data_IF_954423716335
#
_entry.id   IF_954423716335
#
_cell.length_a   1.000
_cell.length_b   1.000
_cell.length_c   1.000
_cell.angle_alpha   90.00
_cell.angle_beta   90.00
_cell.angle_gamma   90.00
#
_symmetry.space_group_name_H-M   'P 1'
#
loop_
_entity.id
_entity.type
_entity.pdbx_description
1 polymer ?
#
# COMPACT_ATOMS: atom_id res chain seq x y z
N UNK A 1 13.76 13.87 -16.89
CA UNK A 1 12.75 13.84 -17.80
C UNK A 1 13.06 13.35 -19.02
N UNK A 2 12.25 12.83 -20.02
CA UNK A 2 12.27 12.44 -21.45
C UNK A 2 12.40 13.52 -22.12
N UNK A 3 12.68 13.52 -23.30
CA UNK A 3 12.76 14.04 -24.36
C UNK A 3 11.81 13.80 -25.18
N UNK A 4 10.64 13.39 -24.63
CA UNK A 4 9.26 12.92 -25.10
C UNK A 4 8.46 13.96 -26.22
N UNK A 5 8.56 15.04 -24.97
CA UNK A 5 7.78 16.10 -25.91
C UNK A 5 8.22 16.55 -27.23
N UNK A 6 9.69 16.78 -27.37
CA UNK A 6 10.35 17.30 -28.16
C UNK A 6 10.46 16.25 -29.41
N UNK A 7 10.61 15.17 -29.07
CA UNK A 7 11.31 14.56 -30.18
C UNK A 7 10.75 13.02 -29.67
N UNK A 8 9.16 12.60 -30.10
CA UNK A 8 8.16 11.83 -29.61
C UNK A 8 8.48 10.33 -31.09
N UNK A 9 8.45 11.07 -31.93
CA UNK A 9 8.86 9.80 -32.99
C UNK A 9 10.01 9.47 -32.97
N UNK A 10 11.19 9.93 -32.60
CA UNK A 10 12.55 8.94 -32.34
C UNK A 10 12.19 8.18 -30.96
N UNK A 11 11.95 8.38 -30.27
CA UNK A 11 11.91 7.86 -28.84
C UNK A 11 10.52 6.58 -28.96
N UNK A 12 9.45 7.34 -30.00
CA UNK A 12 9.44 5.81 -30.42
C UNK A 12 9.44 4.77 -31.18
N UNK A 13 10.45 4.99 -32.09
CA UNK A 13 11.52 4.32 -32.99
C UNK A 13 12.22 3.38 -32.09
N UNK A 14 12.81 4.63 -30.87
CA UNK A 14 13.96 3.31 -29.88
C UNK A 14 13.46 2.56 -29.41
N UNK A 15 11.69 2.36 -29.35
CA UNK A 15 11.38 0.87 -28.73
C UNK A 15 10.25 0.07 -29.78
N UNK A 16 10.20 0.52 -30.90
CA UNK A 16 9.17 -0.05 -31.73
C UNK A 16 9.10 -1.29 -31.96
N UNK A 17 10.56 -2.41 -31.76
CA UNK A 17 10.95 -3.93 -31.95
C UNK A 17 9.87 -4.26 -30.49
N UNK A 18 10.31 -3.97 -29.50
CA UNK A 18 9.73 -3.74 -28.12
C UNK A 18 8.13 -3.56 -28.14
N UNK A 19 7.81 -2.70 -28.99
CA UNK A 19 5.83 -2.21 -28.60
C UNK A 19 5.69 -3.72 -29.74
N UNK A 20 6.09 -3.95 -30.99
CA UNK A 20 5.89 -4.60 -32.03
C UNK A 20 5.85 -6.65 -31.67
N UNK A 21 6.95 -6.96 -30.60
CA UNK A 21 7.20 -7.92 -29.85
C UNK A 21 6.06 -8.80 -29.66
N UNK A 22 4.72 -8.16 -29.23
CA UNK A 22 3.41 -9.03 -28.81
C UNK A 22 3.41 -9.59 -27.20
N UNK A 23 2.67 -10.28 -26.98
CA UNK A 23 2.77 -10.77 -25.61
C UNK A 23 3.96 -11.96 -25.40
N UNK A 24 4.52 -11.65 -23.91
CA UNK A 24 5.23 -12.92 -23.16
C UNK A 24 4.01 -14.20 -23.29
N UNK A 25 4.79 -15.68 -22.88
CA UNK A 25 3.97 -16.78 -22.71
C UNK A 25 3.38 -16.27 -21.79
N UNK A 26 2.10 -16.65 -21.53
CA UNK A 26 1.55 -16.34 -20.07
C UNK A 26 0.54 -15.64 -20.00
N UNK A 27 0.19 -14.82 -18.86
CA UNK A 27 -0.63 -13.96 -18.84
C UNK A 27 -0.20 -12.20 -19.04
N UNK A 28 0.57 -12.20 -20.06
CA UNK A 28 1.34 -10.62 -20.50
C UNK A 28 0.88 -10.13 -21.46
N UNK A 29 0.26 -8.73 -21.44
CA UNK A 29 -0.33 -7.84 -22.23
C UNK A 29 1.26 -7.70 -23.10
N UNK A 30 2.18 -7.70 -23.30
CA UNK A 30 3.18 -7.14 -23.49
C UNK A 30 4.64 -8.03 -23.24
N UNK A 31 5.74 -8.23 -24.17
CA UNK A 31 6.90 -8.89 -24.06
C UNK A 31 8.35 -7.98 -23.67
N UNK A 32 8.19 -6.51 -23.24
CA UNK A 32 9.10 -6.23 -23.04
C UNK A 32 8.90 -6.12 -21.17
N UNK A 33 10.26 -6.27 -20.27
CA UNK A 33 10.40 -6.62 -19.30
C UNK A 33 11.06 -5.07 -18.83
N UNK A 34 11.45 -5.36 -17.31
CA UNK A 34 12.78 -4.05 -17.08
C UNK A 34 14.25 -4.41 -17.74
N UNK A 35 14.58 -3.16 -18.48
CA UNK A 35 15.56 -3.00 -19.06
C UNK A 35 17.09 -3.29 -18.78
N UNK A 36 18.52 -3.75 -18.88
CA UNK A 36 19.47 -4.02 -18.45
C UNK A 36 19.53 -2.65 -17.48
N UNK A 37 19.36 -1.40 -17.75
CA UNK A 37 19.78 -0.29 -17.26
C UNK A 37 18.73 -0.36 -15.82
N UNK A 38 17.82 -0.47 -15.81
CA UNK A 38 16.85 -0.77 -14.83
C UNK A 38 17.11 -1.96 -13.94
N UNK A 39 17.65 -2.90 -14.55
CA UNK A 39 18.28 -4.15 -13.35
C UNK A 39 19.66 -3.15 -12.31
N UNK A 40 20.40 -2.50 -13.48
CA UNK A 40 21.46 -2.53 -13.10
C UNK A 40 21.13 -1.09 -11.77
N UNK A 41 20.35 -0.15 -12.28
CA UNK A 41 19.24 0.83 -10.85
C UNK A 41 19.28 0.23 -9.68
N UNK A 42 18.21 -0.96 -10.11
CA UNK A 42 17.38 -2.14 -9.11
C UNK A 42 18.91 -2.51 -7.92
N UNK A 43 20.04 -3.10 -8.51
CA UNK A 43 21.21 -3.66 -7.86
C UNK A 43 21.88 -2.23 -7.01
N UNK A 44 22.11 -1.10 -8.22
CA UNK A 44 22.82 0.00 -7.36
C UNK A 44 21.79 0.54 -5.98
N UNK A 45 20.57 0.77 -6.43
CA UNK A 45 19.93 0.76 -5.25
C UNK A 45 19.95 0.05 -4.19
N UNK A 46 19.96 -1.53 -4.30
CA UNK A 46 20.16 -2.42 -3.06
C UNK A 46 21.39 -2.32 -2.22
N UNK A 47 22.38 -1.82 -3.40
CA UNK A 47 24.07 -1.65 -2.64
C UNK A 47 24.15 -0.56 -2.29
N UNK A 48 23.14 0.58 -2.10
CA UNK A 48 22.98 1.71 -1.22
C UNK A 48 21.97 1.44 0.03
N UNK A 49 21.64 0.53 0.04
CA UNK A 49 20.41 0.17 1.23
C UNK A 49 19.47 1.39 0.80
N UNK A 50 18.48 1.54 -0.18
CA UNK A 50 17.99 2.14 -0.70
C UNK A 50 16.63 1.07 -0.35
N UNK A 51 15.16 1.59 -0.12
CA UNK A 51 14.33 0.83 -0.16
C UNK A 51 13.64 0.93 -1.79
N UNK A 52 13.39 -0.60 -1.91
CA UNK A 52 12.96 -0.87 -3.48
C UNK A 52 11.16 -0.70 -3.33
N UNK A 53 10.63 0.34 -4.11
CA UNK A 53 8.91 -0.04 -3.84
C UNK A 53 8.85 -0.58 -5.49
N UNK A 54 8.06 -1.59 -5.28
CA UNK A 54 7.40 -2.63 -6.12
C UNK A 54 6.47 -2.46 -7.03
N UNK A 55 5.00 -1.34 -6.36
CA UNK A 55 3.87 -1.07 -7.12
C UNK A 55 4.47 -0.91 -8.32
N UNK A 56 3.18 -0.50 -9.03
CA UNK A 56 3.18 -0.21 -10.91
C UNK A 56 4.14 -0.53 -11.27
N UNK A 57 5.13 -1.68 -10.90
CA UNK A 57 5.68 -2.37 -11.94
C UNK A 57 4.65 -2.83 -13.04
N UNK A 58 5.22 -2.91 -14.23
CA UNK A 58 4.45 -4.09 -15.57
C UNK A 58 5.06 -5.57 -14.84
N UNK A 59 3.47 -6.22 -15.17
CA UNK A 59 3.65 -7.74 -14.41
C UNK A 59 4.94 -8.31 -14.58
N UNK A 60 5.93 -8.18 -16.00
CA UNK A 60 6.66 -9.07 -16.05
C UNK A 60 8.03 -8.22 -15.85
N UNK A 61 8.37 -7.13 -15.58
CA UNK A 61 8.97 -6.43 -14.90
C UNK A 61 8.91 -6.49 -13.15
N UNK A 62 8.07 -6.58 -12.84
CA UNK A 62 7.45 -7.51 -11.50
C UNK A 62 7.98 -8.60 -11.25
N UNK A 63 8.05 -9.19 -11.63
CA UNK A 63 8.57 -10.71 -11.84
C UNK A 63 10.13 -10.86 -11.68
N UNK A 64 10.62 -10.06 -12.54
CA UNK A 64 12.20 -9.84 -13.02
C UNK A 64 12.68 -9.35 -11.68
N UNK A 65 12.01 -7.94 -11.00
CA UNK A 65 12.54 -7.72 -9.50
C UNK A 65 12.27 -8.12 -8.65
N UNK A 66 11.85 -9.00 -8.72
CA UNK A 66 11.36 -9.84 -7.59
C UNK A 66 12.21 -10.94 -7.67
N UNK A 67 12.72 -11.80 -8.74
CA UNK A 67 13.87 -12.48 -9.02
C UNK A 67 15.10 -12.26 -8.34
N UNK A 68 15.73 -10.97 -8.46
CA UNK A 68 16.53 -9.97 -8.34
C UNK A 68 16.88 -9.72 -6.62
N UNK A 69 15.52 -9.04 -6.05
CA UNK A 69 15.82 -9.17 -4.88
C UNK A 69 15.56 -10.31 -3.93
N UNK A 70 14.87 -11.47 -4.10
CA UNK A 70 15.08 -12.49 -3.85
C UNK A 70 16.83 -13.49 -3.87
N UNK A 71 17.29 -13.27 -5.35
CA UNK A 71 18.84 -13.52 -5.06
C UNK A 71 19.18 -12.75 -3.94
N UNK A 72 19.24 -11.54 -3.37
CA UNK A 72 19.84 -10.31 -2.81
C UNK A 72 19.17 -11.11 -1.41
N UNK A 73 18.22 -11.65 -0.78
CA UNK A 73 17.40 -11.86 0.19
C UNK A 73 17.32 -10.25 0.78
N UNK A 74 17.03 -9.15 -0.56
CA UNK A 74 16.18 -7.62 -0.17
C UNK A 74 15.07 -7.38 0.16
N UNK A 75 15.15 -6.49 0.98
CA UNK A 75 13.44 -6.47 1.17
C UNK A 75 12.87 -5.26 0.58
N UNK A 76 11.44 -5.10 0.55
CA UNK A 76 11.05 -4.13 -0.37
C UNK A 76 9.70 -3.51 -0.19
N UNK A 77 9.57 -2.52 -0.72
CA UNK A 77 8.21 -1.89 0.10
C UNK A 77 6.53 -2.03 -1.16
N UNK A 78 5.46 -2.64 -0.45
CA UNK A 78 4.42 -2.41 -1.49
C UNK A 78 3.80 -1.39 -0.98
N UNK A 79 3.95 -0.05 -1.53
CA UNK A 79 2.97 1.15 -1.05
C UNK A 79 1.73 1.16 -1.58
N UNK A 80 1.26 0.37 -2.57
CA UNK A 80 -0.31 0.47 -2.86
C UNK A 80 -0.51 -1.17 -2.90
N UNK A 81 -0.11 -1.92 -1.87
CA UNK A 81 -1.17 -3.33 -1.83
C UNK A 81 -0.36 -4.45 -2.36
N UNK A 82 0.56 -4.11 -3.10
CA UNK A 82 1.48 -5.60 -3.95
C UNK A 82 2.50 -5.96 -2.50
N UNK A 83 2.25 -7.53 -2.94
CA UNK A 83 3.01 -8.66 -2.23
C UNK A 83 3.27 -10.13 -2.44
N UNK A 84 2.93 -10.10 -3.92
CA UNK A 84 3.56 -11.80 -4.11
C UNK A 84 3.24 -12.62 -4.04
N UNK A 85 1.86 -12.80 -3.41
CA UNK A 85 1.43 -13.98 -2.50
C UNK A 85 2.10 -14.28 -1.42
N UNK A 86 2.67 -13.52 -0.66
CA UNK A 86 3.07 -13.45 0.69
C UNK A 86 4.71 -13.10 0.55
N UNK A 87 5.53 -13.48 -0.75
CA UNK A 87 6.40 -13.83 -1.20
C UNK A 87 7.49 -12.21 -0.58
N UNK A 88 7.00 -11.58 -0.66
CA UNK A 88 7.78 -9.90 0.08
C UNK A 88 7.85 -10.11 1.18
N UNK A 89 6.93 -10.72 2.25
CA UNK A 89 6.87 -10.88 3.67
C UNK A 89 8.32 -12.09 3.76
N UNK A 90 8.25 -12.60 3.22
CA UNK A 90 10.09 -13.57 3.54
C UNK A 90 11.05 -12.77 3.58
N UNK A 91 10.94 -11.84 2.69
CA UNK A 91 12.18 -11.01 2.01
C UNK A 91 12.12 -9.93 3.43
N UNK A 92 11.49 -10.01 4.32
CA UNK A 92 11.25 -8.92 5.25
C UNK A 92 10.94 -7.84 4.77
N UNK A 93 9.89 -7.80 3.68
CA UNK A 93 9.61 -6.12 2.97
C UNK A 93 8.12 -6.35 4.00
N UNK A 94 7.30 -5.23 3.15
CA UNK A 94 6.15 -4.57 3.57
C UNK A 94 5.34 -4.40 2.46
N UNK A 95 4.16 -4.72 3.20
CA UNK A 95 2.54 -4.04 1.92
C UNK A 95 1.67 -3.54 2.73
N UNK A 96 1.68 -2.12 2.46
CA UNK A 96 0.39 -1.22 2.96
C UNK A 96 -0.96 -2.04 2.66
N UNK A 97 -2.11 -1.04 3.22
CA UNK A 97 -3.30 -1.54 3.03
C UNK A 97 -4.37 -0.07 3.24
N UNK A 98 -5.25 -0.35 2.06
CA UNK A 98 -6.66 0.95 2.95
C UNK A 98 -7.96 0.20 2.78
N UNK A 99 -8.19 0.15 3.90
CA UNK A 99 -9.38 -0.81 4.21
C UNK A 99 -10.33 0.00 3.56
N UNK A 100 -11.74 -0.10 2.68
CA UNK A 100 -12.73 0.15 2.03
C UNK A 100 -13.76 0.43 3.49
N UNK A 101 -14.27 1.18 3.67
CA UNK A 101 -15.20 1.99 4.64
C UNK A 101 -16.47 1.08 4.41
N UNK A 102 -17.18 0.54 3.95
CA UNK A 102 -18.30 -0.27 3.81
C UNK A 102 -18.44 -0.97 4.52
N UNK A 103 -19.10 -1.36 5.48
CA UNK A 103 -19.90 -2.11 6.39
C UNK A 103 -21.02 -3.39 5.59
N UNK A 104 -20.54 -4.60 5.75
CA UNK A 104 -21.37 -5.76 5.72
C UNK A 104 -22.54 -6.12 6.92
N UNK A 105 -23.69 -5.77 7.33
CA UNK A 105 -24.28 -6.16 8.04
C UNK A 105 -24.20 -7.79 8.55
N UNK A 106 -24.22 -8.56 6.96
CA UNK A 106 -24.27 -9.82 7.27
C UNK A 106 -22.65 -10.41 7.88
N UNK A 107 -21.81 -9.28 7.76
CA UNK A 107 -20.41 -10.32 7.56
C UNK A 107 -19.64 -9.12 8.95
N UNK A 108 -19.72 -8.74 9.82
CA UNK A 108 -18.63 -7.76 10.89
C UNK A 108 -17.19 -8.53 10.54
N UNK A 109 -16.85 -6.79 10.59
CA UNK A 109 -15.06 -6.85 10.08
C UNK A 109 -14.81 -6.98 8.52
N UNK A 110 -16.07 -7.19 7.97
CA UNK A 110 -15.57 -7.25 6.61
C UNK A 110 -14.56 -6.16 5.72
N UNK A 111 -14.28 -4.82 6.60
CA UNK A 111 -13.20 -3.78 5.96
C UNK A 111 -12.14 -4.55 6.14
N UNK A 112 -11.85 -5.00 7.05
CA UNK A 112 -9.88 -5.43 7.50
C UNK A 112 -9.92 -6.99 7.12
N UNK A 113 -10.97 -7.79 6.28
CA UNK A 113 -11.01 -8.94 5.74
C UNK A 113 -9.46 -9.33 4.56
N UNK A 114 -8.61 -8.28 3.98
CA UNK A 114 -7.57 -7.75 3.41
C UNK A 114 -6.44 -8.25 4.31
N UNK A 115 -6.71 -7.24 5.16
CA UNK A 115 -5.46 -7.17 6.79
C UNK A 115 -5.42 -8.65 7.41
N UNK A 116 -6.09 -9.16 7.39
CA UNK A 116 -6.50 -10.38 7.41
C UNK A 116 -5.64 -11.62 6.92
N UNK A 117 -6.07 -11.74 5.35
CA UNK A 117 -5.19 -12.18 4.62
C UNK A 117 -3.79 -12.37 4.72
N UNK A 118 -3.46 -10.80 4.70
CA UNK A 118 -1.88 -10.30 4.55
C UNK A 118 -1.48 -10.54 5.46
N UNK A 119 -2.03 -10.83 6.86
CA UNK A 119 -1.52 -10.96 8.20
C UNK A 119 -1.26 -12.60 8.29
N UNK A 120 -2.10 -13.84 7.86
CA UNK A 120 -2.37 -14.81 7.47
C UNK A 120 -0.82 -15.52 6.61
N UNK A 121 -0.74 -14.52 5.76
CA UNK A 121 0.87 -14.55 4.62
C UNK A 121 1.99 -14.38 5.74
N UNK A 122 1.80 -13.01 6.81
CA UNK A 122 2.91 -12.89 7.37
C UNK A 122 3.11 -13.65 8.39
N UNK A 123 2.06 -14.31 9.03
CA UNK A 123 2.04 -15.65 10.06
C UNK A 123 2.90 -16.84 9.50
N UNK A 124 2.95 -17.17 7.97
CA UNK A 124 3.09 -18.02 7.47
C UNK A 124 4.61 -18.25 7.33
N UNK A 125 5.25 -17.14 7.11
CA UNK A 125 6.32 -16.74 7.31
C UNK A 125 7.64 -16.30 8.41
N UNK A 126 6.83 -16.07 9.44
CA UNK A 126 7.02 -15.76 11.01
C UNK A 126 7.90 -14.37 10.71
N UNK A 127 7.35 -13.42 9.73
CA UNK A 127 7.48 -12.08 10.04
C UNK A 127 6.53 -10.98 11.12
N UNK A 128 7.30 -9.88 10.97
CA UNK A 128 6.61 -9.21 12.08
C UNK A 128 4.90 -8.61 11.56
N UNK A 129 4.32 -9.00 12.60
CA UNK A 129 2.55 -8.75 12.65
C UNK A 129 1.88 -7.42 11.86
N UNK A 130 2.97 -6.07 10.88
CA UNK A 130 2.39 -5.03 11.05
C UNK A 130 2.23 -4.95 9.62
N UNK A 131 0.89 -3.74 9.25
CA UNK A 131 0.60 -3.92 7.74
C UNK A 131 0.56 -2.13 8.21
N UNK A 132 1.30 -1.47 7.54
CA UNK A 132 0.85 0.04 7.45
C UNK A 132 -0.13 0.44 6.24
N UNK A 133 -0.88 1.73 6.59
CA UNK A 133 -1.59 2.54 6.12
C UNK A 133 -0.98 3.83 5.21
N UNK A 134 -1.37 3.01 3.85
CA UNK A 134 -1.37 4.19 2.51
C UNK A 134 -2.58 4.79 1.94
N UNK A 135 -2.21 6.24 1.75
CA UNK A 135 -3.43 6.45 1.09
C UNK A 135 -3.94 7.09 -0.21
N UNK A 136 -2.34 6.89 -0.66
CA UNK A 136 -2.26 8.04 -2.04
C UNK A 136 -2.95 8.68 -2.39
N UNK A 137 -2.43 9.85 -1.29
CA UNK A 137 -3.27 11.19 -1.56
C UNK A 137 -2.36 12.05 -2.51
N UNK A 138 -2.69 11.80 -3.74
CA UNK A 138 -2.43 12.82 -5.08
C UNK A 138 -3.33 13.69 -5.78
N UNK A 139 -4.71 13.44 -5.44
CA UNK A 139 -5.82 14.35 -6.35
C UNK A 139 -6.23 13.94 -7.21
N UNK A 140 -5.82 12.33 -7.88
CA UNK A 140 -5.91 11.49 -8.77
C UNK A 140 -7.10 10.50 -8.35
N UNK A 141 -5.95 9.71 -7.09
CA UNK A 141 -6.55 8.53 -6.29
C UNK A 141 -7.90 9.07 -5.56
N UNK A 142 -8.88 7.72 -6.24
CA UNK A 142 -9.91 8.46 -4.86
C UNK A 142 -9.85 8.09 -3.56
N UNK A 143 -9.82 8.68 -2.65
CA UNK A 143 -9.87 9.05 -1.58
C UNK A 143 -10.54 7.64 -0.59
N UNK A 144 -10.94 7.90 0.59
CA UNK A 144 -12.10 7.36 1.38
C UNK A 144 -13.15 7.96 1.56
N UNK A 145 -14.19 7.30 0.36
CA UNK A 145 -15.42 7.92 0.60
C UNK A 145 -16.13 7.83 1.76
N UNK A 146 -16.96 8.44 1.80
CA UNK A 146 -18.38 8.20 2.78
C UNK A 146 -19.18 7.21 2.64
N UNK A 147 -19.71 6.46 3.80
CA UNK A 147 -20.14 5.46 4.30
C UNK A 147 -21.53 5.86 3.95
N UNK A 148 -22.18 6.85 4.45
CA UNK A 148 -23.23 7.42 4.17
C UNK A 148 -23.61 8.54 3.24
N UNK A 149 -24.99 8.68 2.76
CA UNK A 149 -25.32 9.78 1.88
C UNK A 149 -25.47 9.00 0.44
N UNK A 150 -25.39 10.44 -0.33
CA UNK A 150 -26.12 10.01 -1.87
C UNK A 150 -24.40 9.10 -2.39
N UNK A 151 -23.68 9.96 -1.68
CA UNK A 151 -21.91 9.49 -2.79
C UNK A 151 -21.44 8.37 -1.34
N UNK A 152 -22.00 7.50 -0.63
CA UNK A 152 -21.89 6.86 -0.02
C UNK A 152 -21.55 4.85 -0.55
N UNK A 153 -21.81 4.20 0.70
CA UNK A 153 -22.15 2.99 -0.09
C UNK A 153 -23.54 2.47 -0.44
N UNK A 154 -23.68 1.89 -1.71
CA UNK A 154 -24.71 1.42 -2.33
C UNK A 154 -25.68 0.41 -1.47
N UNK A 155 -25.12 0.04 -0.24
CA UNK A 155 -26.24 -1.12 0.61
C UNK A 155 -26.01 -0.02 1.87
N UNK A 156 -27.42 -0.55 2.84
CA UNK A 156 -27.89 0.30 3.56
C UNK A 156 -26.80 0.15 4.90
N UNK A 157 -26.31 1.29 4.97
CA UNK A 157 -25.38 1.28 6.37
C UNK A 157 -25.79 1.43 7.95
N UNK A 158 -25.27 1.46 8.87
CA UNK A 158 -25.32 0.87 10.39
C UNK A 158 -24.59 1.77 11.14
N UNK A 159 -25.02 2.15 12.23
CA UNK A 159 -23.46 2.67 13.45
C UNK A 159 -22.96 3.49 12.98
N UNK A 160 -23.29 4.50 12.98
CA UNK A 160 -22.55 5.77 12.20
C UNK A 160 -20.87 6.26 13.30
N UNK A 161 -19.95 6.61 12.70
CA UNK A 161 -18.99 7.13 13.90
C UNK A 161 -20.09 8.35 14.77
N UNK A 162 -19.81 8.25 15.92
CA UNK A 162 -20.70 9.20 17.12
C UNK A 162 -19.21 9.71 17.85
N UNK A 163 -19.18 10.72 18.11
CA UNK A 163 -18.46 11.71 18.65
C UNK A 163 -19.15 11.97 20.56
N UNK A 164 -18.46 11.79 21.45
CA UNK A 164 -16.55 12.11 21.40
C UNK A 164 -16.73 10.31 21.33
N UNK A 165 -15.41 10.52 21.15
CA UNK A 165 -14.66 8.56 21.18
C UNK A 165 -13.20 8.96 21.91
N UNK A 166 -12.79 7.82 22.01
CA UNK A 166 -11.10 7.66 22.43
C UNK A 166 -10.30 7.11 21.22
N UNK A 167 -9.40 7.95 21.35
CA UNK A 167 -7.84 7.31 20.72
C UNK A 167 -8.03 5.67 20.81
N UNK A 168 -7.71 4.98 19.96
CA UNK A 168 -6.95 3.62 19.78
C UNK A 168 -6.15 3.05 21.25
N UNK A 169 -5.61 4.35 21.54
CA UNK A 169 -4.52 3.85 22.44
C UNK A 169 -5.22 4.08 24.13
N UNK A 170 -6.10 4.68 23.81
CA UNK A 170 -7.33 5.81 25.25
C UNK A 170 -6.37 6.68 25.61
N UNK A 171 -5.29 7.41 24.69
CA UNK A 171 -4.95 8.41 25.84
C UNK A 171 -5.42 9.70 25.40
N UNK A 172 -5.92 9.92 24.39
CA UNK A 172 -6.78 11.19 23.70
C UNK A 172 -8.27 10.98 23.57
N UNK A 173 -8.64 11.56 24.00
CA UNK A 173 -10.45 11.46 23.28
C UNK A 173 -10.61 12.82 21.97
N UNK A 174 -11.52 11.87 21.13
CA UNK A 174 -11.70 12.95 19.67
C UNK A 174 -13.09 13.38 20.00
N UNK A 175 -13.10 14.83 19.55
CA UNK A 175 -14.66 15.49 19.16
C UNK A 175 -14.70 15.87 17.72
N UNK A 176 -16.20 16.14 17.60
CA UNK A 176 -16.43 16.16 16.09
C UNK A 176 -15.33 17.33 15.78
N UNK A 177 -14.77 16.64 14.07
CA UNK A 177 -13.92 17.72 13.50
C UNK A 177 -14.90 19.04 12.61
N UNK A 178 -13.65 19.95 13.34
CA UNK A 178 -14.26 20.82 12.45
C UNK A 178 -12.83 22.05 11.29
N UNK A 179 -13.52 22.29 10.39
CA UNK A 179 -12.46 23.09 9.48
C UNK A 179 -12.82 24.27 9.18
N UNK A 180 -12.41 25.14 9.85
CA UNK A 180 -12.65 27.12 10.07
C UNK A 180 -13.61 26.66 11.07
N UNK A 181 -14.65 27.38 10.11
CA UNK A 181 -15.88 27.38 10.95
C UNK A 181 -17.17 26.35 10.40
N UNK A 182 -16.88 25.61 9.85
CA UNK A 182 -17.41 24.55 9.32
C UNK A 182 -17.81 23.46 10.46
N UNK A 183 -18.47 22.92 10.82
CA UNK A 183 -18.35 21.11 11.63
C UNK A 183 -18.32 20.24 10.19
N UNK A 184 -17.40 18.91 10.13
CA UNK A 184 -17.09 17.97 9.31
C UNK A 184 -18.10 17.16 9.94
N UNK A 185 -18.91 16.63 8.84
CA UNK A 185 -19.47 15.24 9.33
C UNK A 185 -19.19 14.00 8.29
N UNK A 186 -17.78 12.97 8.80
CA UNK A 186 -16.90 12.36 8.41
C UNK A 186 -18.51 10.76 8.01
N UNK A 187 -19.37 10.87 8.44
CA UNK A 187 -20.14 9.53 8.07
C UNK A 187 -20.91 10.21 6.76
N UNK A 188 -20.94 11.28 6.26
CA UNK A 188 -21.57 11.65 4.65
C UNK A 188 -20.87 12.45 3.66
N UNK A 189 -19.23 12.69 4.62
CA UNK A 189 -18.30 13.16 3.61
C UNK A 189 -17.31 12.52 3.67
N UNK A 190 -17.53 11.33 4.37
CA UNK A 190 -15.90 10.29 4.30
C UNK A 190 -14.40 11.35 4.67
N UNK A 191 -13.08 10.67 4.23
CA UNK A 191 -12.14 11.18 4.82
C UNK A 191 -11.74 12.35 4.11
N UNK A 192 -11.81 13.88 3.77
CA UNK A 192 -11.81 14.76 3.38
C UNK A 192 -10.26 15.21 3.18
N UNK A 193 -9.97 15.07 4.23
CA UNK A 193 -8.18 15.17 4.29
C UNK A 193 -7.78 14.28 5.58
N UNK A 194 -6.07 14.40 5.19
CA UNK A 194 -5.54 13.41 6.71
C UNK A 194 -5.90 13.56 7.98
N UNK A 195 -6.28 14.38 8.05
CA UNK A 195 -6.94 14.96 10.12
C UNK A 195 -7.79 14.03 10.19
N UNK A 196 -8.40 13.76 9.23
CA UNK A 196 -9.81 12.80 10.14
C UNK A 196 -9.57 11.00 9.66
N UNK A 197 -8.53 10.87 9.98
CA UNK A 197 -7.50 9.48 9.80
C UNK A 197 -8.43 9.11 11.20
N UNK A 198 -8.29 9.73 12.26
CA UNK A 198 -9.27 9.26 13.42
C UNK A 198 -10.73 8.75 13.27
N UNK A 199 -11.36 9.54 12.80
CA UNK A 199 -12.64 8.73 12.46
C UNK A 199 -12.75 7.70 11.52
N UNK A 200 -11.79 8.12 10.44
CA UNK A 200 -11.94 6.77 9.76
C UNK A 200 -11.02 5.14 10.12
N UNK A 201 -10.07 5.58 11.54
CA UNK A 201 -9.64 4.65 12.28
C UNK A 201 -11.02 3.79 13.19
N UNK A 202 -11.63 4.65 13.87
CA UNK A 202 -12.97 4.77 14.75
C UNK A 202 -14.04 4.27 13.62
N UNK A 203 -14.55 3.95 12.57
CA UNK A 203 -15.23 3.08 12.03
C UNK A 203 -14.97 2.04 11.51
N UNK A 204 -13.67 1.53 11.27
CA UNK A 204 -12.87 0.38 11.23
C UNK A 204 -13.07 -0.47 12.45
N UNK A 205 -12.85 0.17 13.53
CA UNK A 205 -13.30 -0.24 14.76
C UNK A 205 -14.68 -0.49 15.41
N UNK A 206 -15.43 -0.06 14.74
CA UNK A 206 -17.11 0.17 15.00
C UNK A 206 -17.43 -1.38 14.20
N UNK A 207 -16.44 -1.66 12.83
CA UNK A 207 -16.77 -3.15 12.53
C UNK A 207 -16.40 -4.13 12.84
N UNK A 208 -15.42 -3.77 13.21
CA UNK A 208 -14.22 -4.93 13.34
C UNK A 208 -13.50 -5.67 15.06
N UNK A 209 -13.49 -4.23 15.96
CA UNK A 209 -13.34 -4.47 16.73
C UNK A 209 -11.74 -4.21 17.03
N UNK A 210 -11.14 -3.62 18.19
CA UNK A 210 -10.04 -3.23 18.27
C UNK A 210 -8.59 -3.98 17.74
N UNK A 211 -8.71 -5.25 18.68
CA UNK A 211 -8.26 -6.64 18.08
C UNK A 211 -8.05 -6.49 16.81
N UNK A 212 -9.05 -6.47 16.02
CA UNK A 212 -8.52 -6.62 14.52
C UNK A 212 -7.48 -5.18 13.85
N UNK A 213 -7.98 -4.27 14.46
CA UNK A 213 -7.42 -2.95 14.14
C UNK A 213 -5.90 -2.64 14.74
N UNK A 214 -5.66 -3.68 15.68
CA UNK A 214 -4.43 -3.37 15.76
C UNK A 214 -3.14 -4.01 15.43
N UNK A 215 -2.96 -4.56 14.34
CA UNK A 215 -1.74 -4.58 13.01
C UNK A 215 -2.00 -3.25 12.33
N UNK A 216 -2.78 -2.48 12.36
CA UNK A 216 -2.41 -1.25 11.64
C UNK A 216 -1.70 -0.58 12.59
N UNK A 217 -1.62 -0.54 13.65
CA UNK A 217 -1.02 0.51 14.53
C UNK A 217 0.88 -0.06 14.85
N UNK A 218 0.94 -1.67 14.21
CA UNK A 218 2.04 -2.51 14.40
C UNK A 218 2.88 -1.47 13.01
N UNK A 219 2.36 -0.76 11.93
CA UNK A 219 2.70 -0.68 10.76
C UNK A 219 3.75 0.12 10.34
N UNK A 220 4.18 1.36 11.47
CA UNK A 220 5.25 1.75 11.43
C UNK A 220 6.46 1.23 11.87
N UNK A 221 6.21 0.36 12.75
CA UNK A 221 7.41 -0.91 13.51
C UNK A 221 7.76 -1.75 12.57
N UNK A 222 6.52 -2.19 11.07
CA UNK A 222 7.00 -2.61 10.43
C UNK A 222 7.90 -2.36 9.38
N UNK A 223 7.58 -0.49 9.29
CA UNK A 223 8.09 0.01 8.20
C UNK A 223 9.77 0.18 8.73
N UNK A 224 9.73 0.52 9.87
CA UNK A 224 11.45 0.85 10.18
C UNK A 224 12.08 -0.54 10.00
N UNK A 225 11.59 -1.76 10.76
CA UNK A 225 12.21 -2.74 10.41
C UNK A 225 12.86 -3.32 9.17
N UNK A 226 11.97 -2.90 8.23
CA UNK A 226 12.06 -2.98 6.45
C UNK A 226 13.15 -2.51 5.94
N UNK A 227 13.14 -0.94 6.66
CA UNK A 227 14.15 0.23 6.31
C UNK A 227 15.95 -0.48 6.79
N UNK A 228 15.20 -0.98 8.08
CA UNK A 228 16.51 -1.34 8.67
C UNK A 228 17.82 -2.77 8.34
N UNK A 229 16.45 -3.53 7.93
CA UNK A 229 17.12 -4.36 6.86
C UNK A 229 17.88 -4.12 5.14
N UNK A 230 17.07 -3.37 4.90
CA UNK A 230 17.37 -2.77 3.22
C UNK A 230 18.80 -1.96 3.98
N UNK A 231 19.42 -1.13 4.76
CA UNK A 231 20.53 -0.45 5.37
C UNK A 231 21.51 -1.36 5.55
N UNK A 232 21.32 -2.69 6.26
CA UNK A 232 21.52 -3.74 6.63
C UNK A 232 22.34 -4.48 5.23
N UNK A 233 21.20 -4.94 4.36
CA UNK A 233 21.67 -5.59 2.86
C UNK A 233 22.91 -5.05 2.31
N UNK A 234 22.41 -3.24 2.12
CA UNK A 234 23.11 -2.87 1.59
C UNK A 234 24.73 -2.29 2.25
N UNK A 235 24.64 -2.84 3.28
CA UNK A 235 26.25 -2.45 3.84
C UNK A 235 26.88 -4.18 3.47
N UNK A 236 26.91 -4.80 3.72
CA UNK A 236 26.81 -6.18 3.63
C UNK A 236 27.40 -6.61 2.43
N UNK A 237 26.05 -5.73 0.88
CA UNK A 237 26.74 -6.15 -0.20
C UNK A 237 27.87 -4.97 -0.46
N UNK A 238 28.39 -3.70 0.34
CA UNK A 238 29.27 -3.15 0.14
C UNK A 238 30.86 -3.57 1.09
N UNK A 239 30.43 -4.78 1.59
CA UNK A 239 31.31 -4.89 2.30
C UNK A 239 31.62 -4.00 3.88
N UNK A 240 31.25 -3.58 4.49
CA UNK A 240 31.12 -2.88 5.49
C UNK A 240 30.30 -2.97 6.58
#
# INVERSE_FOLDING_TARGET
>A
MSDFPSAPLPIVLSFVDDILSGSATGEYCQNASITPIGEFLIEQMMLRGMIIEIDHFPQWSYQRVYELLEDSDYPAAGTHRREWNGRLYALGGISSERPRPCHDPETPGTTLREVDRKLARIDAVGAYPGIPLSFDLNGFAAGIPPRFGEEGCEAAQANPVTWPFDSYAGDTTFTQPTLGTRTVDYNEEGMLHIGLLPEYIQDLRTDAGDEAVEPLFRGAEAYIRMWEKAEEKGSLMRGE
#
